data_IF_522165980100
#
_entry.id   IF_522165980100
#
_cell.length_a   1.000
_cell.length_b   1.000
_cell.length_c   1.000
_cell.angle_alpha   90.00
_cell.angle_beta   90.00
_cell.angle_gamma   90.00
#
_symmetry.space_group_name_H-M   'P 1'
#
loop_
_entity.id
_entity.type
_entity.pdbx_description
1 polymer ?
#
# COMPACT_ATOMS: atom_id res chain seq x y z
N UNK A 1 6.82 -30.17 -94.47
CA UNK A 1 6.44 -29.49 -93.41
C UNK A 1 6.20 -30.43 -91.99
N UNK A 2 7.65 -30.75 -91.21
CA UNK A 2 6.73 -31.73 -89.61
C UNK A 2 6.99 -30.96 -88.83
N UNK A 3 5.22 -30.75 -88.23
CA UNK A 3 5.26 -30.15 -87.07
C UNK A 3 5.64 -31.04 -85.69
N UNK A 4 6.23 -30.40 -85.03
CA UNK A 4 7.77 -30.82 -83.59
C UNK A 4 6.44 -30.66 -82.69
N UNK A 5 5.91 -31.72 -81.82
CA UNK A 5 4.71 -31.26 -80.53
C UNK A 5 6.22 -31.85 -79.65
N UNK A 6 5.55 -30.15 -78.87
CA UNK A 6 6.70 -30.47 -77.79
C UNK A 6 5.84 -30.77 -76.37
N UNK A 7 5.99 -31.78 -75.51
CA UNK A 7 5.32 -32.15 -74.12
C UNK A 7 5.93 -31.91 -72.98
N UNK A 8 5.19 -30.57 -72.38
CA UNK A 8 5.55 -29.76 -71.21
C UNK A 8 5.48 -31.10 -70.25
N UNK A 9 6.31 -31.55 -69.58
CA UNK A 9 6.33 -32.61 -68.59
C UNK A 9 6.51 -31.55 -67.23
N UNK A 10 5.62 -30.94 -66.77
CA UNK A 10 5.16 -30.10 -65.55
C UNK A 10 5.41 -31.43 -64.08
N UNK A 11 6.48 -30.92 -63.51
CA UNK A 11 6.55 -31.92 -62.21
C UNK A 11 6.03 -30.96 -61.07
N UNK A 12 4.71 -31.44 -60.80
CA UNK A 12 4.73 -31.10 -59.21
C UNK A 12 5.22 -31.33 -58.37
N UNK A 13 6.34 -30.73 -57.87
CA UNK A 13 7.00 -30.63 -56.28
C UNK A 13 5.58 -30.50 -55.17
N UNK A 14 5.05 -31.84 -54.60
CA UNK A 14 4.17 -32.06 -53.54
C UNK A 14 5.43 -31.10 -52.33
N UNK A 15 5.65 -29.92 -51.84
CA UNK A 15 6.10 -29.75 -50.52
C UNK A 15 5.48 -30.26 -49.39
N UNK A 16 5.38 -31.51 -48.85
CA UNK A 16 5.24 -31.66 -47.31
C UNK A 16 5.62 -30.47 -46.47
N UNK A 17 4.68 -29.79 -45.88
CA UNK A 17 4.86 -29.25 -44.64
C UNK A 17 5.51 -29.80 -43.69
N UNK A 18 6.74 -29.34 -43.33
CA UNK A 18 7.40 -30.15 -41.99
C UNK A 18 6.88 -29.12 -40.64
N UNK A 19 5.61 -30.07 -40.33
CA UNK A 19 5.45 -29.09 -39.13
C UNK A 19 6.55 -29.54 -37.91
N UNK A 20 6.85 -28.72 -37.79
CA UNK A 20 8.45 -28.39 -36.72
C UNK A 20 7.16 -28.02 -35.29
N UNK A 21 7.05 -29.30 -34.83
CA UNK A 21 6.32 -29.54 -33.41
C UNK A 21 7.61 -28.63 -32.61
N UNK A 22 6.39 -27.49 -32.32
CA UNK A 22 7.07 -26.49 -31.47
C UNK A 22 6.74 -27.55 -30.29
N UNK A 23 7.82 -27.97 -29.57
CA UNK A 23 7.81 -28.78 -27.86
C UNK A 23 7.23 -27.26 -27.13
N UNK A 24 6.08 -27.06 -26.75
CA UNK A 24 5.27 -26.25 -26.10
C UNK A 24 5.63 -27.46 -24.51
N UNK A 25 6.79 -26.34 -24.14
CA UNK A 25 7.53 -26.91 -22.78
C UNK A 25 6.14 -26.63 -22.39
N UNK A 26 5.25 -27.91 -21.62
CA UNK A 26 4.54 -27.83 -20.62
C UNK A 26 5.09 -27.27 -19.43
N UNK A 27 4.32 -25.95 -18.87
CA UNK A 27 5.18 -25.43 -18.03
C UNK A 27 4.68 -26.20 -16.63
N UNK A 28 5.33 -25.89 -15.95
CA UNK A 28 5.60 -27.33 -14.89
C UNK A 28 4.84 -26.76 -13.62
N UNK A 29 3.42 -26.96 -13.44
CA UNK A 29 2.48 -26.41 -12.87
C UNK A 29 2.91 -26.98 -11.10
N UNK A 30 3.34 -26.57 -9.74
CA UNK A 30 3.51 -26.49 -8.53
C UNK A 30 2.55 -27.21 -8.08
N UNK A 31 2.08 -28.38 -7.49
CA UNK A 31 0.69 -28.31 -7.14
C UNK A 31 0.82 -28.35 -5.18
N UNK A 32 0.22 -27.38 -5.07
CA UNK A 32 -0.01 -27.16 -3.61
C UNK A 32 -1.40 -26.62 -2.72
N UNK A 33 -1.21 -27.40 -1.57
CA UNK A 33 -2.82 -27.24 -0.96
C UNK A 33 -2.57 -26.52 0.08
N UNK A 34 -3.43 -25.33 0.33
CA UNK A 34 -4.50 -24.42 1.05
C UNK A 34 -5.31 -24.94 2.41
N UNK A 35 -5.05 -24.84 3.07
CA UNK A 35 -5.87 -25.35 4.14
C UNK A 35 -6.12 -24.07 5.11
N UNK A 36 -7.58 -23.44 4.62
CA UNK A 36 -8.14 -22.60 5.58
C UNK A 36 -8.75 -22.66 6.98
N UNK A 37 -8.45 -22.24 7.93
CA UNK A 37 -8.23 -22.63 9.20
C UNK A 37 -9.89 -21.57 9.41
N UNK A 38 -11.07 -21.56 8.93
CA UNK A 38 -12.37 -20.65 9.01
C UNK A 38 -12.77 -20.86 10.39
N UNK A 39 -12.88 -22.11 11.13
CA UNK A 39 -13.63 -21.57 12.33
C UNK A 39 -12.46 -21.18 13.57
N UNK A 40 -11.54 -20.47 13.27
CA UNK A 40 -10.42 -20.48 14.03
C UNK A 40 -10.41 -18.58 13.64
N UNK A 41 -10.76 -17.90 14.10
CA UNK A 41 -10.69 -16.05 13.85
C UNK A 41 -9.74 -15.87 15.19
N UNK A 42 -8.36 -15.27 14.38
CA UNK A 42 -7.72 -14.14 14.93
C UNK A 42 -8.37 -13.17 15.61
N UNK A 43 -8.20 -12.93 16.69
CA UNK A 43 -8.87 -11.61 17.22
C UNK A 43 -8.56 -10.37 16.73
N UNK A 44 -8.13 -10.08 15.14
CA UNK A 44 -7.67 -9.09 14.29
C UNK A 44 -8.76 -8.75 13.11
N UNK A 45 -9.27 -7.94 13.60
CA UNK A 45 -9.81 -6.85 12.71
C UNK A 45 -9.39 -6.36 11.66
N UNK A 46 -9.31 -6.25 10.76
CA UNK A 46 -8.39 -5.99 9.11
C UNK A 46 -9.52 -4.21 9.23
N UNK A 47 -9.10 -3.05 9.64
CA UNK A 47 -10.05 -1.72 9.76
C UNK A 47 -10.26 -1.19 7.96
N UNK A 48 -11.70 -1.04 8.20
CA UNK A 48 -12.18 -0.37 6.76
C UNK A 48 -11.08 0.75 5.78
N UNK A 49 -10.35 1.66 6.92
CA UNK A 49 -9.50 2.56 6.81
C UNK A 49 -7.98 2.52 6.21
N UNK A 50 -7.61 1.19 6.31
CA UNK A 50 -6.53 0.23 6.77
C UNK A 50 -5.70 0.65 5.31
N UNK A 51 -6.07 0.90 3.87
CA UNK A 51 -5.41 1.84 2.91
C UNK A 51 -4.86 3.11 3.44
N UNK A 52 -3.43 3.66 3.17
CA UNK A 52 -3.31 4.91 2.60
C UNK A 52 -2.48 5.53 1.96
N UNK A 53 -2.11 6.45 1.80
CA UNK A 53 -1.48 7.56 1.12
C UNK A 53 -0.70 8.65 2.02
N UNK A 54 1.05 8.40 2.16
CA UNK A 54 1.73 9.54 2.46
C UNK A 54 2.16 10.56 1.84
N UNK A 55 2.19 11.50 1.80
CA UNK A 55 2.59 12.40 0.70
C UNK A 55 3.40 13.59 1.73
N UNK A 56 4.48 14.56 0.98
CA UNK A 56 5.24 15.38 1.99
C UNK A 56 4.37 16.44 1.74
N UNK A 57 4.37 17.42 2.95
CA UNK A 57 3.65 18.40 3.31
C UNK A 57 3.95 19.54 1.94
N UNK A 58 4.84 19.12 1.51
CA UNK A 58 5.08 20.61 0.40
C UNK A 58 4.44 20.21 -0.89
N UNK A 59 3.58 19.52 -1.09
CA UNK A 59 2.37 18.73 -2.09
C UNK A 59 1.32 19.77 -1.40
N UNK A 60 1.42 20.37 -0.80
CA UNK A 60 -0.04 20.97 -0.29
C UNK A 60 0.73 22.87 -0.89
N UNK A 61 2.23 23.06 -0.64
CA UNK A 61 2.65 24.18 -1.25
C UNK A 61 3.24 24.68 -2.47
N UNK A 62 3.44 23.42 -3.49
CA UNK A 62 3.87 23.74 -4.78
C UNK A 62 3.65 23.89 -5.80
N UNK A 63 2.59 24.36 -5.55
CA UNK A 63 1.23 24.84 -6.81
C UNK A 63 0.96 23.79 -7.98
N UNK A 64 1.04 22.23 -7.36
CA UNK A 64 1.19 21.54 -8.28
C UNK A 64 -0.33 21.10 -8.62
N UNK A 65 -1.28 21.52 -7.48
CA UNK A 65 -2.46 21.70 -7.45
C UNK A 65 -2.73 20.00 -7.08
N UNK A 66 -1.83 19.01 -6.78
CA UNK A 66 -1.99 17.46 -6.64
C UNK A 66 -3.41 17.15 -5.67
N UNK A 67 -3.41 17.68 -4.50
CA UNK A 67 -4.36 17.75 -3.79
C UNK A 67 -5.62 18.65 -3.25
N UNK A 68 -6.31 18.68 -4.97
CA UNK A 68 -6.55 20.25 -5.25
C UNK A 68 -8.44 19.16 -4.91
N UNK A 69 -9.22 20.06 -4.58
CA UNK A 69 -10.34 19.69 -5.16
C UNK A 69 -10.84 19.51 -6.30
N UNK A 70 -10.23 20.31 -7.29
CA UNK A 70 -10.37 20.06 -8.66
C UNK A 70 -9.98 18.56 -8.93
N UNK A 71 -9.20 18.41 -8.89
CA UNK A 71 -8.79 17.23 -9.15
C UNK A 71 -9.48 15.48 -9.07
N UNK A 72 -10.13 15.86 -9.79
CA UNK A 72 -11.83 14.84 -9.56
C UNK A 72 -11.31 13.97 -10.33
N UNK A 73 -10.07 13.29 -10.66
CA UNK A 73 -9.05 11.95 -11.40
C UNK A 73 -8.72 11.40 -10.36
N UNK A 74 -8.10 12.18 -9.54
CA UNK A 74 -7.02 11.60 -7.66
C UNK A 74 -8.45 11.17 -6.84
N UNK A 75 -9.53 12.04 -6.61
CA UNK A 75 -10.64 11.76 -6.12
C UNK A 75 -11.35 10.48 -5.98
N UNK A 76 -11.73 10.72 -7.40
CA UNK A 76 -12.25 9.41 -7.94
C UNK A 76 -11.43 8.10 -8.03
N UNK A 77 -9.79 8.40 -7.86
CA UNK A 77 -9.15 7.20 -7.46
C UNK A 77 -9.29 6.78 -6.42
N UNK A 78 -9.40 7.90 -5.28
CA UNK A 78 -9.34 7.60 -3.83
C UNK A 78 -10.50 6.82 -3.13
N UNK A 79 -11.51 7.15 -4.10
CA UNK A 79 -13.06 6.76 -3.63
C UNK A 79 -13.00 5.07 -4.06
N UNK A 80 -12.10 4.48 -4.89
CA UNK A 80 -11.91 2.87 -5.71
C UNK A 80 -11.78 2.48 -4.35
N UNK A 81 -10.75 3.28 -3.50
CA UNK A 81 -9.99 2.21 -2.83
C UNK A 81 -11.14 2.09 -1.51
N UNK A 82 -12.21 3.14 -1.09
CA UNK A 82 -13.13 3.54 -0.18
C UNK A 82 -12.51 4.27 0.57
N UNK A 83 -12.67 3.74 2.08
CA UNK A 83 -12.40 4.42 3.07
C UNK A 83 -10.69 4.90 3.20
N UNK A 84 -9.81 5.55 3.66
CA UNK A 84 -8.70 5.21 4.03
C UNK A 84 -7.83 6.65 5.02
N UNK A 85 -6.92 6.82 4.76
CA UNK A 85 -6.08 7.79 6.05
C UNK A 85 -4.89 8.03 4.84
N UNK A 86 -4.86 9.48 4.51
CA UNK A 86 -4.17 10.45 4.39
C UNK A 86 -3.32 10.80 5.05
N UNK A 87 -1.65 10.87 5.03
CA UNK A 87 -1.03 11.76 6.07
C UNK A 87 -0.13 12.22 5.35
N UNK A 88 -0.29 13.64 5.82
CA UNK A 88 0.29 14.82 5.62
C UNK A 88 1.97 14.81 6.18
N UNK A 89 2.83 15.17 5.78
CA UNK A 89 3.95 14.79 6.64
C UNK A 89 5.86 14.54 5.87
N UNK A 90 6.08 13.56 6.23
CA UNK A 90 8.03 13.43 5.14
C UNK A 90 8.50 14.87 5.28
N UNK A 91 9.92 14.48 4.60
CA UNK A 91 10.82 15.43 5.19
C UNK A 91 10.61 16.96 5.22
N UNK A 92 9.56 17.29 4.61
CA UNK A 92 9.13 19.05 4.63
C UNK A 92 8.36 19.14 5.21
N UNK A 93 7.74 18.24 5.89
CA UNK A 93 7.11 18.58 7.34
C UNK A 93 7.94 19.81 8.31
N UNK A 94 9.08 19.30 8.42
CA UNK A 94 10.11 19.52 9.25
C UNK A 94 11.09 21.07 8.57
N UNK A 95 10.18 21.74 7.54
CA UNK A 95 11.32 22.46 7.13
C UNK A 95 9.93 23.60 6.39
N UNK A 96 8.64 23.56 6.57
CA UNK A 96 7.49 24.50 6.08
C UNK A 96 6.95 24.62 7.40
N UNK A 97 6.77 26.00 7.03
CA UNK A 97 6.94 26.96 8.39
C UNK A 97 5.60 27.44 8.03
N UNK A 98 4.19 27.36 9.19
CA UNK A 98 2.65 28.01 9.07
C UNK A 98 2.77 29.15 9.57
N UNK A 99 2.19 30.12 8.96
CA UNK A 99 2.49 31.66 8.81
C UNK A 99 0.59 32.13 9.29
N UNK A 100 0.06 31.22 9.53
CA UNK A 100 -1.54 31.65 10.02
C UNK A 100 -1.85 32.39 9.34
N UNK A 101 -1.29 32.65 7.98
CA UNK A 101 -2.22 34.28 7.40
C UNK A 101 -2.34 33.27 5.70
N UNK A 102 -3.72 33.87 5.16
CA UNK A 102 -3.67 33.53 3.67
C UNK A 102 -2.65 33.67 2.69
N UNK A 103 -2.47 33.31 1.80
CA UNK A 103 -1.49 33.08 0.68
C UNK A 103 -1.37 34.26 0.00
N UNK A 104 -0.16 34.64 0.10
CA UNK A 104 -0.02 36.18 -0.98
C UNK A 104 0.65 36.17 -1.91
N UNK A 105 0.96 36.09 -3.85
CA UNK A 105 1.83 36.05 -4.44
C UNK A 105 3.14 36.19 -4.22
N UNK A 106 4.02 36.70 -3.17
CA UNK A 106 5.39 36.35 -2.96
C UNK A 106 6.20 35.46 -1.78
N UNK A 107 4.68 34.58 -1.24
CA UNK A 107 5.02 33.70 -0.15
C UNK A 107 6.01 32.65 -0.69
N UNK A 108 6.84 32.04 -0.21
CA UNK A 108 7.63 31.44 -0.58
C UNK A 108 6.91 29.61 -0.45
N UNK A 109 7.50 28.99 -1.49
CA UNK A 109 7.17 27.69 -1.16
C UNK A 109 6.92 26.85 0.28
N UNK A 110 7.94 27.20 0.85
CA UNK A 110 8.33 26.31 2.16
C UNK A 110 7.34 27.34 3.43
N UNK A 111 6.38 27.71 2.91
CA UNK A 111 5.53 28.19 3.43
C UNK A 111 3.97 27.48 3.68
N UNK A 112 3.53 27.28 5.11
CA UNK A 112 2.21 26.52 4.86
C UNK A 112 0.99 27.69 5.11
N UNK A 113 -0.16 28.12 4.69
CA UNK A 113 -0.86 29.22 4.63
C UNK A 113 -2.46 28.49 4.83
N UNK A 114 -3.25 29.40 5.81
CA UNK A 114 -4.87 29.09 6.14
C UNK A 114 -5.53 29.10 4.49
N UNK A 115 -5.15 29.05 3.28
CA UNK A 115 -5.21 29.23 2.69
C UNK A 115 -5.14 27.62 1.58
N UNK A 116 -3.75 27.24 2.15
CA UNK A 116 -3.60 25.40 1.86
C UNK A 116 -4.03 24.74 2.22
N UNK A 117 -4.66 25.19 3.96
CA UNK A 117 -5.09 24.00 4.41
C UNK A 117 -6.67 24.38 3.99
N UNK A 118 -7.65 25.31 4.08
CA UNK A 118 -8.52 25.50 3.39
C UNK A 118 -8.80 24.87 1.97
N UNK A 119 -7.98 24.74 1.09
CA UNK A 119 -7.98 23.85 -0.38
C UNK A 119 -7.84 22.73 -0.11
N UNK A 120 -7.26 22.12 0.73
CA UNK A 120 -7.37 20.48 1.40
C UNK A 120 -7.49 20.62 2.02
N UNK A 121 -8.43 20.86 3.06
CA UNK A 121 -9.92 20.54 3.37
C UNK A 121 -11.20 19.99 2.77
N UNK A 122 -11.21 20.86 1.22
CA UNK A 122 -12.22 20.51 0.43
C UNK A 122 -11.88 19.46 -0.31
N UNK A 123 -10.38 19.23 -0.56
CA UNK A 123 -10.25 17.96 -1.35
C UNK A 123 -10.60 16.80 -0.37
N UNK A 124 -10.07 16.93 1.01
CA UNK A 124 -10.55 15.73 2.07
C UNK A 124 -11.78 15.57 1.97
N UNK A 125 -12.38 16.48 2.28
CA UNK A 125 -14.56 16.06 2.45
C UNK A 125 -14.91 15.56 0.86
N UNK A 126 -14.38 15.99 -0.50
CA UNK A 126 -14.54 15.25 -1.36
C UNK A 126 -14.28 13.64 -1.07
N UNK A 127 -13.10 13.09 -0.86
CA UNK A 127 -12.62 11.76 -0.58
C UNK A 127 -13.28 11.09 0.41
N UNK A 128 -13.60 11.89 1.33
CA UNK A 128 -14.18 11.14 2.69
C UNK A 128 -13.42 10.57 3.38
N UNK A 129 -11.80 10.84 3.33
CA UNK A 129 -10.61 10.09 3.70
C UNK A 129 -10.33 10.93 5.34
N UNK A 130 -9.93 10.12 6.17
CA UNK A 130 -8.89 10.67 7.41
C UNK A 130 -7.76 11.04 7.01
N UNK A 131 -7.26 11.93 7.72
CA UNK A 131 -5.92 13.12 8.02
C UNK A 131 -5.08 12.60 8.89
N UNK A 132 -3.90 12.09 9.06
CA UNK A 132 -2.66 12.53 9.48
C UNK A 132 -2.45 13.64 9.37
N UNK A 133 -1.85 14.69 10.31
CA UNK A 133 -1.64 15.96 9.85
C UNK A 133 0.03 15.80 10.65
N UNK A 134 1.19 15.80 9.72
CA UNK A 134 2.44 16.10 10.31
C UNK A 134 2.51 17.86 10.98
N UNK A 135 3.47 17.97 11.70
CA UNK A 135 3.83 19.60 12.62
C UNK A 135 5.06 19.72 12.55
N UNK A 136 5.03 20.33 12.46
CA UNK A 136 7.11 20.88 11.95
C UNK A 136 7.56 21.21 13.36
N UNK A 137 8.72 20.18 13.90
CA UNK A 137 9.65 20.10 14.87
C UNK A 137 11.08 20.49 14.48
N UNK A 138 11.10 20.67 13.30
CA UNK A 138 12.45 21.51 12.68
C UNK A 138 12.78 22.59 13.17
N UNK A 139 11.63 23.51 13.11
CA UNK A 139 11.52 24.95 13.54
C UNK A 139 11.83 24.97 15.10
N UNK A 140 11.45 23.30 15.91
CA UNK A 140 10.87 23.45 17.29
C UNK A 140 10.11 24.90 17.66
N UNK A 141 9.27 25.05 17.41
CA UNK A 141 8.69 26.42 17.75
C UNK A 141 6.82 25.70 18.61
N UNK A 142 6.44 25.53 19.39
CA UNK A 142 5.94 24.95 19.77
C UNK A 142 4.40 25.80 19.85
N UNK A 143 4.73 26.99 20.21
CA UNK A 143 3.19 27.97 19.93
C UNK A 143 3.03 28.34 18.55
N UNK A 144 3.49 28.04 17.62
CA UNK A 144 3.15 27.59 16.35
C UNK A 144 2.75 26.91 15.95
N UNK A 145 3.51 25.65 16.23
CA UNK A 145 2.78 24.30 15.82
C UNK A 145 1.37 24.03 16.64
N UNK A 146 1.18 24.36 17.94
CA UNK A 146 -0.26 25.05 18.53
C UNK A 146 -1.30 26.13 17.28
N UNK A 147 -0.58 27.09 16.98
CA UNK A 147 -1.69 27.72 16.50
C UNK A 147 -1.99 27.11 15.22
N UNK A 148 -1.54 26.47 14.57
CA UNK A 148 -1.55 25.64 13.86
C UNK A 148 -2.27 24.41 13.65
N UNK A 149 -1.71 23.40 14.82
CA UNK A 149 -3.46 22.16 15.41
C UNK A 149 -4.60 22.64 15.83
N UNK A 150 -4.92 24.23 15.98
CA UNK A 150 -5.98 24.84 16.19
C UNK A 150 -7.00 24.79 14.71
N UNK A 151 -5.69 25.73 13.76
CA UNK A 151 -6.65 25.30 12.75
C UNK A 151 -6.76 24.54 11.25
N UNK A 152 -6.34 23.71 11.47
CA UNK A 152 -5.90 22.26 10.96
C UNK A 152 -7.67 21.31 11.73
N UNK A 153 -7.50 21.73 12.91
CA UNK A 153 -8.54 20.93 13.72
C UNK A 153 -9.84 21.43 13.60
N UNK A 154 -9.87 23.22 13.51
CA UNK A 154 -11.11 23.67 12.66
C UNK A 154 -11.38 23.36 11.50
N UNK A 155 -10.94 23.01 10.20
CA UNK A 155 -11.23 22.73 9.14
C UNK A 155 -11.31 21.44 9.12
N UNK A 156 -10.31 20.45 9.46
CA UNK A 156 -10.64 19.13 9.26
C UNK A 156 -11.80 18.20 9.74
N UNK A 157 -12.27 18.96 11.20
CA UNK A 157 -13.21 18.12 12.03
C UNK A 157 -13.03 16.88 12.40
N UNK A 158 -13.76 15.88 12.07
CA UNK A 158 -13.95 14.56 12.14
C UNK A 158 -13.29 13.62 11.01
N UNK A 159 -12.23 14.77 10.22
CA UNK A 159 -11.60 14.10 9.11
C UNK A 159 -10.25 14.01 9.80
N UNK A 160 -9.61 14.71 10.75
CA UNK A 160 -8.50 15.16 11.56
C UNK A 160 -8.47 13.47 12.32
N UNK A 161 -8.04 12.79 11.58
CA UNK A 161 -7.33 11.48 12.30
C UNK A 161 -6.68 11.54 13.40
N UNK A 162 -5.32 12.06 13.59
CA UNK A 162 -4.29 12.51 14.43
C UNK A 162 -3.29 13.69 14.09
N UNK A 163 -2.96 14.43 15.12
CA UNK A 163 -1.65 15.47 14.88
C UNK A 163 -0.25 14.24 14.78
N UNK A 164 0.70 14.99 13.99
CA UNK A 164 2.07 14.15 14.27
C UNK A 164 2.86 15.19 14.70
N UNK A 165 3.57 15.19 15.69
CA UNK A 165 5.08 15.67 15.89
C UNK A 165 6.40 15.47 15.37
N UNK A 166 6.57 16.22 14.21
CA UNK A 166 8.40 15.92 13.64
C UNK A 166 7.75 14.61 13.11
N UNK A 167 8.74 14.04 11.90
CA UNK A 167 9.14 13.37 10.78
C UNK A 167 10.46 12.71 11.10
N UNK A 168 10.64 11.50 11.56
CA UNK A 168 11.92 10.79 11.27
C UNK A 168 13.06 11.27 12.26
N UNK A 169 12.97 11.58 13.53
CA UNK A 169 13.56 12.36 14.50
C UNK A 169 14.99 11.35 14.85
N UNK A 170 14.70 9.95 14.77
CA UNK A 170 15.28 9.23 14.76
C UNK A 170 16.73 9.94 13.92
N UNK A 171 16.38 10.36 12.87
CA UNK A 171 17.45 10.91 11.86
C UNK A 171 18.21 12.50 12.04
N UNK A 172 17.75 12.93 12.58
CA UNK A 172 17.49 14.44 12.51
C UNK A 172 19.02 15.04 13.26
N UNK A 173 19.75 13.88 13.57
CA UNK A 173 21.18 14.18 13.86
C UNK A 173 21.85 14.38 12.54
N UNK A 174 21.50 13.63 11.11
CA UNK A 174 21.64 14.20 10.53
C UNK A 174 21.68 15.79 9.07
N UNK A 175 20.75 16.04 9.75
CA UNK A 175 20.49 17.53 9.51
C UNK A 175 19.87 18.94 9.99
N UNK A 176 19.27 18.16 11.14
CA UNK A 176 18.43 19.32 11.52
C UNK A 176 18.57 19.44 13.09
N UNK A 177 19.69 18.93 13.86
CA UNK A 177 20.23 18.92 14.97
C UNK A 177 21.56 18.24 15.07
N UNK A 178 22.41 18.85 16.10
CA UNK A 178 23.44 18.31 16.38
C UNK A 178 23.85 16.86 16.28
N UNK A 179 24.95 16.13 16.08
CA UNK A 179 25.43 14.97 15.62
C UNK A 179 25.23 13.79 16.79
N UNK A 180 25.29 14.97 17.88
CA UNK A 180 24.81 13.94 19.60
C UNK A 180 23.19 13.84 20.23
N UNK A 181 22.40 14.37 19.20
CA UNK A 181 21.01 14.71 18.90
C UNK A 181 20.54 12.88 19.22
N UNK A 182 19.81 12.69 20.63
CA UNK A 182 19.33 11.41 21.20
C UNK A 182 17.94 11.25 21.37
N UNK A 183 17.25 10.28 21.74
CA UNK A 183 16.20 10.32 21.98
C UNK A 183 15.40 11.17 23.27
N UNK A 184 16.50 10.96 24.10
CA UNK A 184 15.88 12.04 25.24
C UNK A 184 15.65 13.32 25.02
N UNK A 185 16.69 14.12 23.86
CA UNK A 185 16.25 15.69 23.50
C UNK A 185 15.08 15.61 22.50
N UNK A 186 15.14 14.41 21.82
CA UNK A 186 13.30 14.22 20.87
C UNK A 186 11.88 14.31 22.18
N UNK A 187 12.29 13.22 22.88
CA UNK A 187 10.97 13.43 24.18
C UNK A 187 10.92 14.74 24.85
N UNK A 188 12.02 15.63 25.48
CA UNK A 188 11.80 17.12 25.69
C UNK A 188 11.31 18.01 24.04
N UNK A 189 11.68 17.82 23.52
CA UNK A 189 11.09 18.83 22.39
C UNK A 189 9.46 18.27 22.24
N UNK A 190 9.40 16.75 21.79
CA UNK A 190 8.20 16.45 21.35
C UNK A 190 7.00 16.77 23.01
N UNK A 191 7.18 17.14 24.18
CA UNK A 191 6.46 16.87 25.21
C UNK A 191 5.97 18.40 25.20
N UNK A 192 7.14 19.22 25.12
CA UNK A 192 6.68 20.87 24.78
C UNK A 192 5.50 21.00 24.03
N UNK A 193 5.81 20.78 22.67
CA UNK A 193 5.25 20.81 21.35
C UNK A 193 3.79 20.40 22.17
N UNK A 194 3.07 19.00 22.42
CA UNK A 194 2.44 17.96 23.53
C UNK A 194 1.56 18.52 24.21
N UNK A 195 1.92 19.70 25.11
CA UNK A 195 1.86 20.47 26.54
C UNK A 195 1.13 21.52 25.87
N UNK A 196 1.92 22.38 24.71
CA UNK A 196 1.32 23.28 24.14
C UNK A 196 -0.24 23.44 23.29
N UNK A 197 -0.11 22.51 22.29
CA UNK A 197 -0.97 21.87 21.58
C UNK A 197 -2.46 21.24 22.58
N UNK A 198 -2.18 20.41 23.73
CA UNK A 198 -3.58 20.03 24.74
C UNK A 198 -3.86 20.65 25.24
N UNK A 199 -2.95 22.59 25.77
CA UNK A 199 -3.94 23.44 26.56
C UNK A 199 -5.34 24.33 25.79
N UNK A 200 -4.85 23.98 24.20
CA UNK A 200 -5.85 24.66 23.55
C UNK A 200 -6.48 23.39 22.80
N UNK A 201 -6.23 22.44 22.62
CA UNK A 201 -7.26 21.10 22.09
C UNK A 201 -6.38 19.84 23.28
N UNK A 202 -7.34 19.85 24.01
CA UNK A 202 -7.37 18.86 25.29
C UNK A 202 -8.13 17.22 24.65
N UNK A 203 -8.90 17.63 24.03
CA UNK A 203 -9.09 16.09 23.30
C UNK A 203 -8.61 15.67 22.02
N UNK A 204 -8.04 16.32 21.52
CA UNK A 204 -7.24 15.99 20.36
C UNK A 204 -6.23 15.00 19.72
N UNK A 205 -6.14 14.18 19.14
CA UNK A 205 -5.42 13.16 19.14
C UNK A 205 -4.12 13.13 18.69
N UNK A 206 -3.35 12.08 19.09
CA UNK A 206 -1.55 12.69 18.92
C UNK A 206 -1.72 10.78 18.56
N UNK A 207 -0.59 11.13 17.25
CA UNK A 207 0.00 10.01 16.73
C UNK A 207 1.32 9.81 17.05
N UNK A 208 2.88 9.13 17.14
CA UNK A 208 3.81 9.25 16.80
C UNK A 208 4.49 8.25 17.56
N UNK A 209 6.04 7.79 17.40
CA UNK A 209 6.94 8.49 17.07
C UNK A 209 7.61 9.23 15.56
N UNK A 210 7.08 8.49 14.72
CA UNK A 210 6.88 8.49 13.58
C UNK A 210 8.34 8.05 13.04
N UNK A 211 9.16 7.37 13.59
CA UNK A 211 10.60 7.00 13.50
C UNK A 211 10.94 6.17 11.93
N UNK A 212 11.85 6.55 11.46
CA UNK A 212 12.20 5.78 10.42
C UNK A 212 12.97 4.25 10.56
N UNK A 213 13.09 3.71 11.85
CA UNK A 213 12.97 2.17 11.89
C UNK A 213 13.72 1.96 13.26
N UNK A 214 14.31 2.73 14.25
CA UNK A 214 14.66 2.55 15.12
C UNK A 214 14.16 1.28 16.22
N UNK A 215 14.50 0.56 16.58
CA UNK A 215 13.19 0.23 17.49
C UNK A 215 13.46 0.65 18.68
N UNK A 216 14.89 0.88 19.41
CA UNK A 216 15.31 1.82 20.49
C UNK A 216 14.12 3.16 21.08
N UNK A 217 14.00 3.57 19.72
CA UNK A 217 13.01 4.48 19.69
C UNK A 217 11.65 4.80 20.18
N UNK A 218 10.96 3.32 19.51
CA UNK A 218 9.88 3.30 19.62
C UNK A 218 9.75 2.56 21.34
N UNK A 219 10.65 1.61 21.96
CA UNK A 219 10.58 1.10 23.46
C UNK A 219 10.71 2.35 24.31
N UNK A 220 11.46 3.61 23.90
CA UNK A 220 11.65 4.77 24.74
C UNK A 220 10.63 5.42 24.95
N UNK A 221 10.22 5.88 23.36
CA UNK A 221 9.49 6.90 23.58
C UNK A 221 7.91 6.27 23.99
N UNK A 222 7.72 5.11 24.00
CA UNK A 222 6.47 4.08 24.36
C UNK A 222 6.38 4.11 26.06
N UNK A 223 7.25 3.96 26.55
CA UNK A 223 7.22 4.22 27.86
C UNK A 223 7.27 5.21 28.74
N UNK A 224 7.23 6.16 27.60
CA UNK A 224 7.53 8.00 28.38
C UNK A 224 6.22 7.97 28.63
N UNK A 225 5.06 7.59 27.00
CA UNK A 225 4.53 8.66 26.39
C UNK A 225 3.12 7.77 25.71
N UNK A 226 3.07 6.14 26.01
CA UNK A 226 1.89 5.46 25.48
C UNK A 226 0.98 5.98 25.94
N UNK A 227 0.70 6.93 27.05
CA UNK A 227 -0.88 7.11 27.73
C UNK A 227 -1.13 8.22 27.15
N UNK A 228 0.04 8.97 25.83
CA UNK A 228 -0.80 10.74 25.53
C UNK A 228 -0.49 9.86 24.05
N UNK A 229 -0.60 9.22 23.40
CA UNK A 229 -1.08 9.19 22.32
C UNK A 229 -2.05 7.77 21.69
N UNK A 230 -2.59 7.74 20.66
CA UNK A 230 -3.91 6.78 20.46
C UNK A 230 -3.50 6.07 19.60
N UNK A 231 -2.09 6.42 18.92
CA UNK A 231 -1.87 5.57 17.21
C UNK A 231 -0.53 5.57 17.30
N UNK A 232 0.70 4.75 17.15
CA UNK A 232 2.09 4.76 17.10
C UNK A 232 2.28 4.43 16.08
N UNK A 233 3.00 5.46 14.81
CA UNK A 233 3.37 5.42 13.97
C UNK A 233 4.93 5.32 13.63
N UNK A 234 5.10 4.54 12.16
CA UNK A 234 6.52 3.88 11.97
C UNK A 234 6.78 3.64 10.57
N UNK A 235 7.72 4.11 10.18
CA UNK A 235 7.95 4.07 9.08
C UNK A 235 9.00 2.74 8.40
N UNK A 236 8.83 2.58 7.07
CA UNK A 236 9.62 1.32 7.09
C UNK A 236 9.45 1.07 4.80
N UNK A 237 10.81 0.81 4.29
CA UNK A 237 10.88 1.05 3.05
C UNK A 237 11.95 -0.62 2.97
N UNK A 238 11.73 -1.40 1.95
CA UNK A 238 12.17 -2.66 1.61
C UNK A 238 13.58 -2.45 1.07
N UNK A 239 14.36 -1.39 1.17
CA UNK A 239 15.66 -0.97 0.25
C UNK A 239 15.81 0.58 0.33
N UNK A 240 17.07 0.79 0.97
CA UNK A 240 17.67 2.16 1.52
C UNK A 240 17.51 2.14 -0.17
N UNK A 241 17.62 3.83 -1.13
CA UNK A 241 17.74 4.47 -2.11
C UNK A 241 19.15 4.12 -2.65
N UNK A 242 20.61 4.15 -1.77
CA UNK A 242 21.79 4.12 -2.06
C UNK A 242 22.06 2.96 -2.32
N UNK A 243 21.34 2.03 -2.41
CA UNK A 243 21.42 0.39 -2.68
C UNK A 243 21.40 -0.09 -4.11
N UNK A 244 22.52 -0.02 -5.08
CA UNK A 244 23.07 -0.36 -5.83
C UNK A 244 22.88 -1.87 -6.58
N UNK A 245 22.38 -2.82 -5.55
CA UNK A 245 22.24 -3.84 -5.56
C UNK A 245 20.78 -4.26 -5.96
N UNK A 246 20.06 -3.53 -5.46
CA UNK A 246 18.31 -3.33 -5.19
C UNK A 246 17.56 -3.55 -7.15
N UNK A 247 16.82 -4.97 -6.91
CA UNK A 247 16.55 -4.75 -8.32
C UNK A 247 14.89 -5.30 -8.48
N UNK A 248 14.06 -5.61 -9.23
CA UNK A 248 13.02 -5.78 -8.86
C UNK A 248 12.55 -7.55 -8.59
N UNK A 249 13.79 -8.27 -8.52
CA UNK A 249 13.64 -10.04 -8.01
C UNK A 249 13.79 -9.37 -6.67
N UNK A 250 14.97 -8.57 -6.22
CA UNK A 250 14.99 -8.90 -4.51
C UNK A 250 13.82 -8.07 -3.45
N UNK A 251 12.93 -7.11 -4.18
CA UNK A 251 12.05 -6.58 -3.38
C UNK A 251 11.08 -8.20 -3.54
N UNK A 252 11.24 -9.12 -4.39
CA UNK A 252 10.03 -10.18 -3.76
C UNK A 252 10.25 -11.12 -3.04
N UNK A 253 11.93 -10.91 -2.72
CA UNK A 253 12.18 -12.36 -1.84
C UNK A 253 12.10 -11.82 -0.47
N UNK A 254 11.85 -12.84 0.90
CA UNK A 254 11.42 -12.55 1.88
C UNK A 254 12.10 -11.83 2.53
N UNK A 255 11.16 -10.51 3.25
CA UNK A 255 12.26 -9.41 4.03
C UNK A 255 12.05 -9.95 5.63
N UNK A 256 12.98 -10.41 6.10
CA UNK A 256 13.20 -11.17 7.42
C UNK A 256 13.83 -10.04 8.07
N UNK A 257 13.55 -8.80 7.59
CA UNK A 257 13.92 -7.47 8.41
C UNK A 257 12.82 -7.11 8.72
N UNK A 258 11.80 -7.18 7.57
CA UNK A 258 10.36 -6.67 7.98
C UNK A 258 9.62 -7.68 8.80
N UNK A 259 10.13 -8.56 9.07
CA UNK A 259 8.76 -9.74 10.46
C UNK A 259 9.57 -9.48 11.29
N UNK A 260 10.91 -9.31 12.19
CA UNK A 260 11.34 -9.12 12.71
C UNK A 260 10.75 -7.79 13.50
N UNK A 261 11.00 -6.82 12.35
CA UNK A 261 9.98 -5.54 12.76
C UNK A 261 8.94 -5.33 13.03
N UNK A 262 8.13 -5.93 12.06
CA UNK A 262 6.47 -5.80 12.75
C UNK A 262 6.25 -6.83 13.66
N UNK A 263 7.16 -7.80 14.14
CA UNK A 263 6.87 -8.46 15.34
C UNK A 263 6.79 -7.55 16.46
N UNK A 264 7.91 -6.98 16.49
CA UNK A 264 8.80 -6.12 17.78
C UNK A 264 7.67 -4.60 18.21
N UNK A 265 6.77 -4.15 16.95
CA UNK A 265 5.78 -3.38 16.93
C UNK A 265 4.54 -3.74 17.70
N UNK A 266 4.41 -5.14 16.96
CA UNK A 266 3.17 -5.62 18.08
C UNK A 266 3.49 -6.00 19.04
N UNK A 267 4.39 -6.41 19.56
CA UNK A 267 4.58 -6.97 20.83
C UNK A 267 4.76 -5.48 21.91
N UNK A 268 5.50 -4.53 21.12
CA UNK A 268 5.51 -3.60 21.89
C UNK A 268 3.99 -2.35 22.20
N UNK A 269 3.24 -2.68 21.32
CA UNK A 269 1.87 -2.09 21.25
C UNK A 269 0.90 -2.70 21.78
N UNK A 270 1.08 -4.21 22.59
CA UNK A 270 -0.10 -4.86 22.65
C UNK A 270 0.30 -4.86 24.38
N UNK A 271 2.00 -4.52 24.87
CA UNK A 271 2.70 -4.18 26.03
C UNK A 271 1.55 -2.95 26.46
N UNK A 272 1.54 -1.97 25.87
CA UNK A 272 1.26 -0.68 26.07
C UNK A 272 -0.48 -0.55 25.46
N UNK A 273 -1.01 -1.28 24.94
CA UNK A 273 -2.81 -1.21 24.87
C UNK A 273 -2.98 -0.49 24.07
N UNK A 274 -1.98 0.23 22.87
CA UNK A 274 -1.96 0.62 21.99
C UNK A 274 -1.77 0.09 20.50
N UNK A 275 -2.50 0.57 19.15
CA UNK A 275 -2.39 0.20 17.68
C UNK A 275 -1.22 0.89 17.12
N UNK A 276 -0.71 0.47 15.98
CA UNK A 276 0.78 1.39 15.15
C UNK A 276 -0.13 0.78 13.41
N UNK A 277 0.33 1.75 13.42
CA UNK A 277 0.05 2.21 11.33
C UNK A 277 1.60 1.99 11.17
N UNK A 278 2.00 1.49 10.49
CA UNK A 278 3.26 1.93 8.53
C UNK A 278 2.67 3.04 8.36
N UNK A 279 3.09 4.66 8.81
CA UNK A 279 2.61 6.00 8.54
C UNK A 279 3.27 6.56 7.32
N UNK A 280 4.29 5.97 6.84
CA UNK A 280 5.46 5.88 5.43
C UNK A 280 6.17 4.80 5.18
N UNK A 281 5.36 4.26 4.07
CA UNK A 281 6.32 2.69 4.11
C UNK A 281 6.61 2.87 1.93
N UNK A 282 7.37 2.45 1.27
CA UNK A 282 7.63 1.86 0.54
C UNK A 282 8.77 0.74 -0.28
N UNK A 283 8.79 0.61 -1.56
CA UNK A 283 9.67 -0.39 -1.78
C UNK A 283 11.58 0.03 -1.65
N UNK A 284 12.06 1.30 -2.28
CA UNK A 284 12.73 1.88 -2.40
C UNK A 284 12.95 3.29 -1.65
N UNK A 285 13.75 3.77 -0.31
CA UNK A 285 13.66 5.26 -0.14
C UNK A 285 14.28 6.09 -1.12
N UNK A 286 13.95 7.30 -0.60
CA UNK A 286 14.55 8.71 -1.40
C UNK A 286 13.88 8.42 -2.74
N UNK A 287 12.42 8.71 -2.61
CA UNK A 287 11.77 8.62 -4.02
C UNK A 287 11.75 7.57 -5.33
N UNK A 288 12.25 6.33 -4.57
CA UNK A 288 12.38 5.04 -5.70
C UNK A 288 12.97 4.69 -6.43
N UNK A 289 12.97 3.67 -7.11
CA UNK A 289 14.38 3.45 -8.11
C UNK A 289 13.35 2.85 -9.60
N UNK A 290 14.05 3.66 -10.33
CA UNK A 290 13.45 2.84 -12.15
C UNK A 290 13.62 1.43 -12.19
N UNK A 291 12.69 1.25 -12.44
CA UNK A 291 12.56 -0.73 -13.24
C UNK A 291 12.47 -1.50 -11.91
N UNK A 292 12.42 -0.78 -10.57
CA UNK A 292 11.93 -1.56 -9.13
C UNK A 292 10.94 -1.08 -8.85
N UNK A 293 10.56 -0.08 -8.11
CA UNK A 293 9.49 0.71 -7.75
C UNK A 293 8.13 1.19 -8.48
N UNK A 294 8.26 1.16 -9.72
CA UNK A 294 7.41 1.72 -10.76
C UNK A 294 7.62 0.83 -11.84
N UNK A 295 6.89 -0.82 -11.51
CA UNK A 295 7.13 -2.07 -12.45
C UNK A 295 6.10 -2.94 -11.45
N UNK A 296 5.35 -3.68 -12.22
CA UNK A 296 3.94 -4.94 -11.17
C UNK A 296 5.28 -5.73 -10.33
N UNK A 297 6.25 -6.04 -10.19
CA UNK A 297 7.47 -6.17 -9.15
C UNK A 297 6.75 -5.62 -7.66
N UNK A 298 6.48 -4.70 -7.88
CA UNK A 298 6.26 -3.27 -6.85
C UNK A 298 4.80 -3.38 -6.24
N UNK A 299 3.76 -4.10 -7.30
CA UNK A 299 2.50 -4.79 -7.07
C UNK A 299 2.51 -6.02 -5.98
N UNK A 300 3.44 -6.79 -6.48
CA UNK A 300 3.28 -8.04 -5.94
C UNK A 300 3.84 -8.10 -4.20
N UNK A 301 5.05 -7.07 -4.26
CA UNK A 301 5.59 -6.41 -2.93
C UNK A 301 4.55 -6.33 -1.82
N UNK A 302 4.22 -5.21 -2.60
CA UNK A 302 3.21 -4.39 -1.89
C UNK A 302 1.92 -4.62 -1.42
N UNK A 303 1.10 -5.92 -1.58
CA UNK A 303 0.19 -6.96 -1.81
C UNK A 303 0.71 -7.75 -0.45
N UNK A 304 1.69 -8.02 -0.69
CA UNK A 304 2.31 -9.33 0.32
C UNK A 304 2.66 -8.47 1.95
N UNK A 305 3.08 -7.20 1.52
CA UNK A 305 3.50 -5.98 2.51
C UNK A 305 2.17 -5.69 3.47
N UNK A 306 1.30 -5.27 2.95
CA UNK A 306 -0.55 -5.04 3.47
C UNK A 306 -0.60 -6.36 4.42
N UNK A 307 -0.72 -7.28 3.75
CA UNK A 307 -1.01 -8.79 4.28
C UNK A 307 -0.21 -8.83 5.81
N UNK A 308 1.27 -8.69 5.66
CA UNK A 308 2.36 -8.89 6.70
C UNK A 308 1.97 -8.32 7.83
N UNK A 309 1.60 -6.65 7.83
CA UNK A 309 0.94 -5.43 8.48
C UNK A 309 0.05 -6.16 8.98
N UNK A 310 -1.03 -6.90 8.32
CA UNK A 310 -1.91 -6.94 8.95
C UNK A 310 -2.25 -7.85 9.72
N UNK A 311 -1.37 -9.32 9.40
CA UNK A 311 -1.05 -10.19 10.57
C UNK A 311 -0.26 -10.17 11.39
N UNK A 312 0.35 -8.78 11.91
CA UNK A 312 0.99 -8.47 12.84
C UNK A 312 0.60 -6.94 13.65
N UNK A 313 -1.49 -7.24 13.75
CA UNK A 313 -1.81 -6.34 14.41
C UNK A 313 -1.61 -5.08 13.83
N UNK A 314 -0.89 -4.81 12.65
CA UNK A 314 -0.91 -3.14 12.10
C UNK A 314 -2.26 -3.04 11.64
N UNK A 315 -2.31 -1.42 12.40
CA UNK A 315 -4.13 -1.00 11.32
C UNK A 315 -4.03 -0.27 10.36
N UNK A 316 -2.90 -0.20 9.66
CA UNK A 316 -2.92 0.05 8.35
C UNK A 316 -1.94 0.64 7.69
N UNK A 317 -1.83 1.02 6.56
CA UNK A 317 -0.71 1.26 5.49
C UNK A 317 -0.19 2.46 4.94
N UNK A 318 0.21 3.66 4.77
CA UNK A 318 0.33 5.01 3.73
C UNK A 318 1.88 4.64 2.97
N UNK A 319 1.39 4.03 1.75
CA UNK A 319 2.23 3.99 1.01
C UNK A 319 3.05 6.11 0.41
N UNK A 320 4.12 6.32 0.40
CA UNK A 320 4.86 7.32 0.31
C UNK A 320 4.92 7.64 -0.98
N UNK A 321 4.23 9.14 -1.17
CA UNK A 321 4.65 9.21 -2.76
C UNK A 321 4.45 10.49 -3.13
N UNK A 322 3.70 10.81 -3.96
CA UNK A 322 3.69 12.24 -4.94
C UNK A 322 3.52 12.43 -6.22
N UNK A 323 2.99 13.99 -6.54
CA UNK A 323 2.84 13.99 -7.77
C UNK A 323 3.83 13.47 -9.00
N UNK A 324 5.06 13.33 -8.30
CA UNK A 324 6.52 12.47 -9.75
C UNK A 324 7.00 11.56 -9.13
N UNK A 325 6.87 10.99 -8.03
CA UNK A 325 7.28 9.94 -7.13
C UNK A 325 7.35 8.59 -7.63
N UNK A 326 8.83 8.06 -8.67
CA UNK A 326 8.96 6.99 -8.84
C UNK A 326 8.40 5.38 -8.24
N UNK A 327 7.82 5.59 -6.92
CA UNK A 327 6.91 4.42 -6.17
C UNK A 327 5.59 5.17 -6.06
N UNK A 328 5.30 5.88 -6.42
CA UNK A 328 3.74 6.51 -5.85
C UNK A 328 2.86 5.49 -6.24
N UNK A 329 1.83 5.37 -5.86
CA UNK A 329 0.74 4.78 -5.75
C UNK A 329 0.00 5.31 -7.36
N UNK A 330 0.02 6.52 -7.16
CA UNK A 330 -0.52 7.93 -8.22
C UNK A 330 0.32 8.66 -8.40
N UNK A 331 0.66 8.92 -9.95
CA UNK A 331 1.00 10.16 -10.61
C UNK A 331 0.66 11.21 -11.63
N UNK A 332 0.85 12.10 -11.39
CA UNK A 332 0.40 13.07 -12.62
C UNK A 332 1.77 12.70 -14.10
N UNK A 333 0.77 12.47 -14.91
CA UNK A 333 1.47 12.00 -16.02
C UNK A 333 2.15 13.77 -16.83
N UNK A 334 2.20 13.39 -18.24
CA UNK A 334 3.26 14.52 -18.94
C UNK A 334 1.77 15.77 -19.27
N UNK A 335 0.77 15.25 -18.98
CA UNK A 335 -0.60 16.04 -19.40
C UNK A 335 -1.09 16.78 -17.86
N UNK A 336 -0.28 16.23 -16.85
CA UNK A 336 -0.85 16.70 -15.54
C UNK A 336 -2.07 16.00 -15.05
N UNK A 337 -2.22 14.77 -15.29
CA UNK A 337 -3.60 13.90 -15.46
C UNK A 337 -2.95 12.48 -14.11
N UNK A 338 -3.23 12.91 -12.99
CA UNK A 338 -3.34 11.60 -12.64
C UNK A 338 -3.65 10.25 -12.92
N UNK A 339 -2.43 9.05 -12.65
CA UNK A 339 -2.36 8.10 -13.68
C UNK A 339 -2.00 6.94 -12.79
N UNK A 340 -2.36 5.65 -12.75
CA UNK A 340 -2.39 4.60 -11.46
C UNK A 340 -1.22 3.90 -11.70
N UNK A 341 -0.37 3.85 -11.12
CA UNK A 341 0.75 2.73 -11.01
C UNK A 341 0.79 1.18 -10.55
N UNK A 342 1.41 0.37 -10.64
CA UNK A 342 1.32 -0.67 -9.93
C UNK A 342 0.78 -0.99 -8.59
N UNK A 343 1.55 -0.20 -7.47
CA UNK A 343 0.88 -1.05 -6.19
C UNK A 343 -0.30 0.08 -5.93
N UNK A 344 -1.12 0.74 -6.59
CA UNK A 344 -2.38 1.03 -6.86
C UNK A 344 -3.51 0.39 -7.19
N UNK A 345 -3.29 -1.28 -7.81
CA UNK A 345 -3.61 -1.94 -8.15
C UNK A 345 -3.50 -3.46 -7.27
N UNK A 346 -2.59 -3.65 -6.51
CA UNK A 346 -1.83 -3.74 -5.27
C UNK A 346 -3.40 -3.78 -4.08
N UNK A 347 -3.37 -2.51 -4.19
CA UNK A 347 -3.97 -1.94 -3.38
C UNK A 347 -5.77 -2.14 -3.35
N UNK A 348 -6.22 -1.91 -4.47
CA UNK A 348 -7.49 -2.48 -4.89
C UNK A 348 -7.66 -4.21 -4.62
N UNK A 349 -6.83 -5.12 -4.87
CA UNK A 349 -6.78 -6.45 -4.70
C UNK A 349 -6.71 -6.60 -3.35
N UNK A 350 -5.87 -5.79 -2.50
CA UNK A 350 -5.89 -5.92 -0.96
C UNK A 350 -7.72 -5.84 -0.35
N UNK A 351 -8.01 -4.59 -0.79
CA UNK A 351 -9.27 -4.07 -0.97
C UNK A 351 -10.35 -4.97 -0.74
N UNK A 352 -10.31 -5.70 -1.81
CA UNK A 352 -11.14 -6.88 -2.11
C UNK A 352 -10.45 -7.86 -1.64
N UNK A 353 -9.42 -8.30 -1.02
CA UNK A 353 -9.03 -9.43 -0.32
C UNK A 353 -9.64 -9.26 1.19
N UNK A 354 -9.64 -8.19 1.71
CA UNK A 354 -9.41 -7.84 3.39
C UNK A 354 -10.70 -7.40 3.29
N UNK A 355 -11.29 -6.54 3.41
CA UNK A 355 -12.51 -5.91 3.50
C UNK A 355 -12.97 -5.48 4.46
N UNK A 356 -12.51 -5.19 5.58
CA UNK A 356 -13.48 -5.54 7.03
C UNK A 356 -13.53 -6.76 7.86
N UNK A 357 -12.46 -8.00 7.20
CA UNK A 357 -12.83 -9.12 7.40
C UNK A 357 -11.85 -9.59 8.74
N UNK A 358 -12.18 -10.74 9.64
CA UNK A 358 -11.76 -11.13 10.39
C UNK A 358 -10.62 -11.88 10.02
N UNK A 359 -9.23 -11.72 10.27
CA UNK A 359 -7.99 -12.75 10.03
C UNK A 359 -8.36 -14.10 10.38
N UNK A 360 -8.27 -15.19 9.15
CA UNK A 360 -8.40 -16.34 9.38
C UNK A 360 -6.78 -17.10 9.29
N UNK A 361 -6.06 -18.26 9.98
CA UNK A 361 -4.94 -18.84 9.78
C UNK A 361 -5.25 -19.50 8.35
N UNK A 362 -3.84 -19.85 7.22
CA UNK A 362 -3.73 -20.65 5.99
C UNK A 362 -2.50 -21.21 6.31
N UNK A 363 -2.58 -22.23 6.00
CA UNK A 363 -1.10 -23.77 6.09
C UNK A 363 -1.24 -24.13 4.81
N UNK A 364 0.49 -23.59 4.09
CA UNK A 364 0.55 -23.96 2.61
C UNK A 364 1.10 -25.08 2.84
N UNK A 365 0.94 -26.54 1.96
CA UNK A 365 1.65 -27.72 2.13
C UNK A 365 1.91 -28.23 0.42
N UNK A 366 2.85 -28.51 -0.05
CA UNK A 366 4.31 -28.23 0.53
C UNK A 366 4.37 -26.52 0.26
N UNK A 367 5.43 -26.39 1.44
CA UNK A 367 6.00 -24.54 1.28
C UNK A 367 6.50 -24.25 -0.27
N UNK A 368 5.98 -23.54 -0.71
CA UNK A 368 6.89 -23.02 -2.13
C UNK A 368 7.89 -21.58 -1.67
N UNK A 369 8.89 -21.58 -2.24
CA UNK A 369 9.65 -19.58 -2.04
C UNK A 369 8.81 -18.66 -2.70
N UNK A 370 9.01 -18.03 -2.07
CA UNK A 370 7.99 -16.60 -2.86
C UNK A 370 6.51 -16.73 -2.95
N UNK A 371 6.04 -17.70 -2.30
CA UNK A 371 4.33 -17.94 -2.33
C UNK A 371 3.90 -17.62 -1.24
N UNK A 372 2.65 -16.77 -0.80
CA UNK A 372 2.11 -16.36 0.19
C UNK A 372 0.46 -16.83 -0.15
N UNK A 373 0.06 -17.31 1.15
CA UNK A 373 -1.59 -17.03 1.46
C UNK A 373 -2.18 -16.57 2.57
N UNK A 374 -2.93 -15.88 1.83
CA UNK A 374 -3.83 -15.12 2.89
C UNK A 374 -5.23 -15.02 3.21
N UNK A 375 -5.90 -15.34 4.45
CA UNK A 375 -7.66 -15.63 4.18
C UNK A 375 -7.74 -14.63 4.89
N UNK A 376 -9.32 -14.42 5.28
CA UNK A 376 -10.12 -13.60 5.96
C UNK A 376 -11.85 -14.19 5.97
N UNK A 377 -12.69 -13.71 7.07
CA UNK A 377 -13.75 -13.99 6.98
C UNK A 377 -14.64 -12.57 7.51
N UNK A 378 -15.28 -12.71 6.40
CA UNK A 378 -16.69 -11.42 6.64
C UNK A 378 -17.68 -11.73 6.47
N UNK A 379 -18.62 -11.76 7.75
CA UNK A 379 -19.84 -12.45 7.97
C UNK A 379 -19.88 -14.01 7.20
N UNK A 380 -20.41 -14.30 6.10
CA UNK A 380 -20.60 -15.63 5.66
C UNK A 380 -19.41 -15.66 4.25
N UNK A 381 -18.68 -14.39 4.44
CA UNK A 381 -17.73 -14.94 2.98
C UNK A 381 -16.51 -14.97 3.63
N UNK A 382 -15.71 -16.37 3.16
CA UNK A 382 -14.29 -16.20 3.10
C UNK A 382 -13.20 -15.52 2.02
N UNK A 383 -12.84 -14.86 2.07
CA UNK A 383 -11.54 -14.18 0.92
C UNK A 383 -10.53 -14.81 1.08
N UNK A 384 -9.99 -15.80 0.15
CA UNK A 384 -8.51 -16.07 0.13
C UNK A 384 -7.77 -15.28 -0.70
N UNK A 385 -6.54 -14.54 -0.27
CA UNK A 385 -5.65 -13.99 -1.83
C UNK A 385 -4.14 -15.21 -1.88
N UNK A 386 -4.03 -15.53 -2.78
CA UNK A 386 -3.20 -16.43 -3.51
C UNK A 386 -2.25 -15.72 -4.45
N UNK A 387 -1.21 -15.25 -3.36
CA UNK A 387 0.23 -14.92 -3.95
C UNK A 387 1.47 -15.49 -4.85
N UNK A 388 1.69 -15.54 -5.58
CA UNK A 388 2.65 -16.40 -6.28
C UNK A 388 3.65 -15.23 -7.01
N UNK A 389 4.89 -15.37 -6.17
CA UNK A 389 5.70 -13.94 -6.81
C UNK A 389 7.25 -15.21 -6.86
N UNK A 390 6.92 -16.34 -7.38
CA UNK A 390 7.96 -17.73 -8.37
C UNK A 390 7.84 -17.56 -9.84
N UNK A 391 8.82 -17.90 -10.08
CA UNK A 391 9.03 -18.55 -11.96
C UNK A 391 8.35 -19.09 -12.20
N UNK A 392 7.62 -20.15 -10.93
CA UNK A 392 6.95 -21.19 -12.07
C UNK A 392 5.14 -21.02 -11.58
N UNK A 393 4.60 -21.89 -12.21
CA UNK A 393 3.34 -21.85 -12.29
C UNK A 393 2.79 -22.30 -11.07
N UNK A 394 1.64 -21.87 -10.15
CA UNK A 394 1.10 -22.84 -8.76
C UNK A 394 -0.12 -23.53 -9.05
N UNK A 395 -0.38 -24.02 -8.95
CA UNK A 395 -2.07 -25.14 -8.60
C UNK A 395 -1.80 -25.07 -7.17
N UNK A 396 -3.08 -24.12 -6.96
CA UNK A 396 -3.45 -24.26 -5.55
C UNK A 396 -4.28 -24.78 -5.61
N UNK A 397 -4.50 -25.77 -4.44
CA UNK A 397 -5.77 -26.50 -4.33
C UNK A 397 -6.11 -26.03 -2.92
N UNK A 398 -7.50 -25.38 -2.82
CA UNK A 398 -7.96 -24.85 -1.49
C UNK A 398 -9.00 -25.80 -1.07
N UNK A 399 -8.49 -26.08 0.75
CA UNK A 399 -9.30 -26.95 1.29
C UNK A 399 -10.06 -26.33 1.96
N UNK A 400 -11.44 -26.61 2.13
CA UNK A 400 -12.68 -25.49 3.09
C UNK A 400 -12.69 -26.55 3.85
N UNK A 401 -13.76 -26.27 5.02
CA UNK A 401 -14.52 -26.81 5.80
C UNK A 401 -15.73 -27.88 5.44
N UNK A 402 -16.26 -27.47 4.45
CA UNK A 402 -17.78 -27.31 3.47
C UNK A 402 -17.28 -26.98 2.11
N UNK A 403 -18.61 -27.83 1.95
CA UNK A 403 -19.24 -27.17 0.44
C UNK A 403 -19.50 -25.74 0.55
N UNK A 404 -18.77 -24.96 -0.67
CA UNK A 404 -19.06 -23.18 -0.79
C UNK A 404 -20.57 -23.48 -1.39
N UNK A 405 -21.32 -21.97 -1.39
CA UNK A 405 -22.55 -21.63 -2.75
C UNK A 405 -21.82 -21.50 -3.87
N UNK A 406 -20.69 -20.78 -3.71
CA UNK A 406 -19.95 -19.80 -4.61
C UNK A 406 -18.65 -19.84 -4.75
N UNK A 407 -17.88 -19.61 -5.70
CA UNK A 407 -16.61 -19.06 -5.64
C UNK A 407 -16.02 -18.49 -6.83
N UNK A 408 -16.01 -17.35 -6.38
CA UNK A 408 -15.49 -16.17 -7.90
C UNK A 408 -13.93 -15.91 -7.37
N UNK A 409 -13.36 -15.67 -8.38
CA UNK A 409 -11.99 -15.03 -8.80
C UNK A 409 -11.22 -13.64 -9.40
N UNK A 410 -10.67 -13.15 -8.72
CA UNK A 410 -10.37 -11.75 -9.15
C UNK A 410 -8.71 -11.93 -9.21
N UNK A 411 -8.25 -11.93 -10.60
CA UNK A 411 -6.92 -11.42 -10.53
C UNK A 411 -6.26 -10.25 -10.92
N UNK A 412 -4.71 -10.42 -9.90
CA UNK A 412 -4.10 -9.26 -10.50
C UNK A 412 -2.71 -9.70 -11.14
N UNK A 413 -2.75 -9.00 -12.68
CA UNK A 413 -2.39 -9.61 -13.37
C UNK A 413 -1.27 -8.57 -14.24
N UNK A 414 -0.27 -9.14 -15.23
CA UNK A 414 0.51 -7.47 -15.85
C UNK A 414 1.12 -8.85 -17.01
N UNK A 415 1.68 -8.00 -18.17
CA UNK A 415 2.17 -8.37 -19.21
C UNK A 415 4.21 -9.08 -19.12
N UNK A 416 4.39 -8.42 -17.84
CA UNK A 416 5.67 -9.52 -17.20
C UNK A 416 5.48 -8.87 -15.73
N UNK A 417 6.59 -9.34 -15.07
CA UNK A 417 6.66 -8.47 -13.91
C UNK A 417 7.57 -7.10 -13.66
N UNK A 418 8.24 -6.72 -14.91
CA UNK A 418 8.72 -5.18 -15.64
C UNK A 418 7.71 -4.44 -15.70
N UNK A 419 6.49 -4.89 -16.17
CA UNK A 419 5.89 -3.90 -16.86
C UNK A 419 5.33 -2.88 -15.90
N UNK A 420 5.45 -1.30 -16.72
CA UNK A 420 4.83 -0.32 -16.02
C UNK A 420 3.41 0.18 -16.15
N UNK A 421 2.77 -0.99 -17.24
CA UNK A 421 1.59 -0.69 -17.77
C UNK A 421 0.85 -1.95 -18.46
N UNK A 422 -0.22 -2.28 -18.21
CA UNK A 422 -0.81 -2.71 -18.69
C UNK A 422 -1.57 -3.60 -17.29
N UNK A 423 -1.32 -3.00 -16.26
CA UNK A 423 -1.80 -3.42 -15.21
C UNK A 423 -3.13 -3.74 -14.77
N UNK A 424 -3.45 -4.86 -14.76
CA UNK A 424 -5.07 -5.27 -14.66
C UNK A 424 -5.60 -5.98 -13.24
N UNK A 425 -6.72 -5.59 -12.57
CA UNK A 425 -7.20 -6.30 -11.62
C UNK A 425 -8.74 -7.00 -12.00
N UNK A 426 -8.89 -8.19 -11.74
CA UNK A 426 -9.96 -8.82 -12.38
C UNK A 426 -10.30 -8.35 -13.50
N UNK A 427 -9.34 -8.59 -14.71
CA UNK A 427 -9.46 -8.13 -16.15
C UNK A 427 -9.88 -6.94 -16.51
N UNK A 428 -10.03 -5.37 -15.40
CA UNK A 428 -9.65 -3.88 -15.58
C UNK A 428 -8.21 -3.44 -15.50
N UNK A 429 -8.50 -2.35 -16.29
CA UNK A 429 -7.53 -0.66 -15.69
C UNK A 429 -8.43 0.37 -15.35
N UNK A 430 -7.99 0.79 -14.52
CA UNK A 430 -8.91 2.17 -14.17
C UNK A 430 -8.75 3.20 -15.50
N UNK A 431 -9.88 3.64 -15.70
CA UNK A 431 -10.02 4.35 -16.51
C UNK A 431 -9.44 6.38 -16.97
N UNK A 432 -9.79 6.77 -17.91
CA UNK A 432 -9.50 7.96 -17.94
C UNK A 432 -10.21 9.15 -16.68
N UNK A 433 -10.96 8.93 -16.38
CA UNK A 433 -11.89 9.78 -15.12
C UNK A 433 -11.32 9.11 -13.94
N UNK A 434 -10.82 8.05 -13.80
CA UNK A 434 -10.30 7.34 -12.47
C UNK A 434 -10.95 6.27 -12.18
N UNK A 435 -12.41 6.23 -12.87
CA UNK A 435 -13.37 5.43 -12.38
C UNK A 435 -12.86 4.25 -12.97
N UNK A 436 -12.96 2.63 -11.52
CA UNK A 436 -12.75 1.31 -12.30
C UNK A 436 -13.71 0.46 -11.47
N UNK A 437 -13.81 -0.20 -12.39
CA UNK A 437 -15.13 -1.02 -12.69
C UNK A 437 -14.43 -2.41 -12.72
N UNK A 438 -15.03 -3.61 -11.65
CA UNK A 438 -14.43 -5.02 -12.33
C UNK A 438 -15.24 -5.56 -13.72
N UNK A 439 -14.61 -5.72 -14.33
CA UNK A 439 -14.89 -6.15 -16.13
C UNK A 439 -15.00 -7.54 -16.11
N UNK A 440 -14.15 -8.78 -15.51
CA UNK A 440 -14.30 -10.09 -14.87
C UNK A 440 -14.43 -10.78 -13.53
N UNK A 441 -15.47 -11.88 -13.42
CA UNK A 441 -15.30 -12.52 -12.08
C UNK A 441 -15.41 -14.21 -12.56
N UNK A 442 -13.83 -14.47 -12.33
CA UNK A 442 -14.02 -16.04 -12.66
C UNK A 442 -14.88 -16.88 -11.59
N UNK A 443 -15.98 -17.78 -12.38
CA UNK A 443 -16.68 -18.63 -11.84
C UNK A 443 -16.56 -19.61 -11.44
N UNK A 444 -16.44 -20.55 -10.51
CA UNK A 444 -15.37 -21.72 -9.76
C UNK A 444 -16.87 -22.80 -9.45
N UNK A 445 -17.04 -23.55 -10.13
CA UNK A 445 -17.93 -24.93 -9.13
C UNK A 445 -16.80 -25.43 -8.61
N UNK A 446 -17.40 -25.69 -7.06
CA UNK A 446 -16.75 -26.27 -6.07
C UNK A 446 -16.69 -27.24 -6.57
N UNK A 447 -15.89 -28.67 -6.08
CA UNK A 447 -16.01 -30.15 -6.24
C UNK A 447 -15.49 -30.33 -4.62
N UNK A 448 -16.70 -30.20 -3.88
CA UNK A 448 -16.51 -30.61 -2.40
C UNK A 448 -16.52 -29.98 -1.80
N UNK A 449 -15.38 -29.95 -0.64
CA UNK A 449 -14.58 -29.30 -0.07
C UNK A 449 -12.93 -28.65 -0.38
N UNK A 450 -13.35 -28.56 -1.93
CA UNK A 450 -12.38 -28.48 -2.73
C UNK A 450 -12.38 -27.44 -3.91
N UNK A 451 -11.27 -26.27 -3.58
CA UNK A 451 -11.23 -25.60 -5.28
C UNK A 451 -10.02 -25.49 -5.78
N UNK A 452 -9.99 -25.76 -6.60
CA UNK A 452 -8.22 -26.02 -7.39
C UNK A 452 -8.17 -24.50 -8.22
N UNK A 453 -7.42 -23.88 -8.27
CA UNK A 453 -6.87 -22.86 -8.79
C UNK A 453 -5.81 -22.45 -9.55
N UNK A 454 -5.51 -22.65 -10.62
CA UNK A 454 -3.84 -22.15 -11.02
C UNK A 454 -4.00 -20.37 -11.06
N UNK A 455 -2.55 -20.14 -10.28
CA UNK A 455 -2.19 -18.90 -10.45
C UNK A 455 -0.93 -18.84 -11.01
N UNK A 456 -0.91 -17.96 -12.01
CA UNK A 456 0.58 -18.14 -12.91
C UNK A 456 1.65 -17.56 -12.55
N UNK A 457 3.01 -17.71 -12.75
CA UNK A 457 4.38 -17.04 -12.53
C UNK A 457 3.97 -15.61 -12.15
N UNK A 458 4.28 -14.67 -11.13
CA UNK A 458 4.39 -13.30 -10.75
C UNK A 458 3.09 -12.74 -10.95
N UNK A 459 2.03 -13.57 -10.02
CA UNK A 459 0.73 -13.03 -10.30
C UNK A 459 0.25 -13.08 -9.01
N UNK A 460 -1.12 -12.78 -9.06
CA UNK A 460 -1.94 -13.19 -7.81
C UNK A 460 -3.27 -13.15 -8.29
N UNK A 461 -4.21 -13.50 -7.34
CA UNK A 461 -5.91 -14.57 -7.29
C UNK A 461 -6.11 -13.62 -5.85
N UNK A 462 -7.35 -12.84 -6.00
CA UNK A 462 -8.28 -13.12 -4.84
C UNK A 462 -9.60 -13.60 -4.70
N UNK A 463 -9.82 -14.93 -4.17
CA UNK A 463 -10.51 -15.50 -4.56
C UNK A 463 -11.98 -14.83 -3.25
N UNK A 464 -13.66 -14.67 -3.20
CA UNK A 464 -14.05 -14.53 -3.01
C UNK A 464 -15.03 -15.99 -2.66
N UNK A 465 -15.27 -16.38 -1.49
CA UNK A 465 -16.22 -17.84 -1.59
C UNK A 465 -17.04 -17.45 -0.61
N UNK A 466 -18.71 -17.23 -0.94
CA UNK A 466 -19.86 -17.88 -0.40
C UNK A 466 -20.04 -18.99 0.54
N UNK A 467 -20.02 -18.61 2.10
CA UNK A 467 -20.05 -19.90 3.22
C UNK A 467 -21.71 -19.98 3.30
N UNK A 468 -22.63 -19.39 2.43
CA UNK A 468 -24.25 -19.37 3.08
C UNK A 468 -24.84 -20.78 3.07
N UNK A 469 -24.38 -21.90 2.52
CA UNK A 469 -25.01 -23.15 2.48
C UNK A 469 -24.61 -23.81 4.15
N UNK A 470 -23.34 -23.09 4.92
CA UNK A 470 -22.42 -23.99 5.92
C UNK A 470 -23.45 -23.25 6.98
N UNK A 471 -23.65 -24.08 8.25
CA UNK A 471 -24.15 -23.62 9.35
C UNK A 471 -23.07 -23.56 9.78
N UNK A 472 -22.34 -22.19 10.59
CA UNK A 472 -21.52 -21.94 11.11
C UNK A 472 -22.20 -21.57 12.71
#
# INVERSE_FOLDING_TARGET
>A
MKKLHFIIVVLLFIRTPVVLGLDIKGEKEVPVTVTVLSDYRLHTIIPSDFLGFSYEMSQLTDNSRYLHPDNLVLIQMMKNLGNGVLRLGGNSSDKISWTGMPRIDYMRKDSLTTTDVDTFSKFVDLTGWKVIWGLNLGENNPEKNSDEAVYVAKRLKNALYALQIGNEPDLYYKHLRPVNYAISDYEKEWFLHYTKIKERLPDITIAGPAVAGDIRWFESFLNSYSSRISLMTGHHYNSPGKNATVNWKTILEPDNHLSGYLQVLNFLCQKHGITYRMAECNTVSQGGKIGVSNVFASALWALDYMWSVALNNGVGVNFHGGSVSKYAPIVVDEKGIPTPRPIYYAMLAFKYGSEGGNIVPSVISPSVPNSSVYACVNGKTLKVTLLNKSEDDISFTVRLNDTPASVQLLRLTAPSPISSSGIRFADAEVEADGSFQLNMREKYQPQNEYVKVSVPAMSAAVMIIDLSLIHI
#
